data_IF_111312297751
#
_entry.id   IF_111312297751
#
_cell.length_a   1.000
_cell.length_b   1.000
_cell.length_c   1.000
_cell.angle_alpha   90.00
_cell.angle_beta   90.00
_cell.angle_gamma   90.00
#
_symmetry.space_group_name_H-M   'P 1'
#
loop_
_entity.id
_entity.type
_entity.pdbx_description
1 polymer ?
2 polymer ?
3 non-polymer ?
4 water ?
#
# COMPACT_ATOMS: atom_id res chain seq x y z
N UNK A 1 10.38 5.20 -12.08
CA UNK A 1 9.91 6.03 -13.19
C UNK A 1 8.46 5.70 -13.56
N UNK A 2 8.07 6.12 -14.76
CA UNK A 2 6.69 5.96 -15.26
C UNK A 2 6.67 5.46 -16.68
N UNK A 3 5.69 4.62 -16.99
CA UNK A 3 5.43 4.15 -18.35
C UNK A 3 3.92 4.16 -18.55
N UNK A 4 3.46 4.87 -19.56
CA UNK A 4 2.05 4.87 -19.88
C UNK A 4 1.82 4.20 -21.22
N UNK A 5 0.69 3.51 -21.34
CA UNK A 5 0.38 2.77 -22.54
C UNK A 5 -1.13 2.66 -22.69
N UNK A 6 -1.60 2.52 -23.92
CA UNK A 6 -3.02 2.33 -24.19
C UNK A 6 -3.37 0.85 -24.04
N UNK A 7 -4.61 0.56 -23.65
CA UNK A 7 -5.07 -0.83 -23.57
C UNK A 7 -4.88 -1.56 -24.90
N UNK A 8 -4.43 -2.81 -24.83
CA UNK A 8 -4.17 -3.59 -26.02
C UNK A 8 -2.76 -3.46 -26.57
N UNK A 9 -2.08 -2.36 -26.26
CA UNK A 9 -0.72 -2.15 -26.75
C UNK A 9 0.32 -2.84 -25.86
N UNK A 10 1.59 -2.64 -26.18
CA UNK A 10 2.68 -3.32 -25.50
C UNK A 10 3.47 -2.36 -24.61
N UNK A 11 3.70 -2.77 -23.37
CA UNK A 11 4.47 -1.98 -22.43
C UNK A 11 5.83 -2.62 -22.27
N UNK A 12 6.86 -1.80 -22.04
CA UNK A 12 8.19 -2.32 -21.76
C UNK A 12 8.74 -1.57 -20.57
N UNK A 13 9.33 -2.30 -19.64
CA UNK A 13 9.80 -1.69 -18.42
C UNK A 13 11.24 -2.08 -18.20
N UNK A 14 12.09 -1.08 -17.95
CA UNK A 14 13.51 -1.32 -17.82
C UNK A 14 13.88 -1.23 -16.36
N UNK A 15 14.76 -2.12 -15.91
CA UNK A 15 15.14 -2.13 -14.50
C UNK A 15 16.56 -2.62 -14.31
N UNK A 16 17.27 -2.00 -13.38
CA UNK A 16 18.63 -2.40 -13.04
C UNK A 16 19.74 -1.86 -13.93
N UNK A 17 20.96 -2.15 -13.50
CA UNK A 17 22.19 -1.70 -14.14
C UNK A 17 22.43 -2.53 -15.40
N UNK A 18 23.34 -2.08 -16.26
CA UNK A 18 23.73 -2.88 -17.42
C UNK A 18 24.45 -4.15 -16.99
N UNK A 19 24.20 -5.25 -17.69
CA UNK A 19 24.71 -6.55 -17.26
C UNK A 19 26.22 -6.62 -17.38
N UNK A 20 26.84 -7.43 -16.52
CA UNK A 20 28.29 -7.68 -16.59
C UNK A 20 28.54 -9.17 -16.79
N UNK A 21 27.92 -9.97 -15.94
CA UNK A 21 28.04 -11.42 -16.03
C UNK A 21 26.77 -12.10 -16.50
N UNK A 22 26.63 -13.39 -16.22
CA UNK A 22 25.40 -14.10 -16.60
C UNK A 22 24.33 -13.69 -15.62
N UNK A 23 23.07 -13.70 -16.05
CA UNK A 23 22.05 -13.06 -15.25
C UNK A 23 20.88 -13.97 -14.91
N UNK A 24 20.31 -13.77 -13.73
CA UNK A 24 18.96 -14.26 -13.44
C UNK A 24 18.14 -13.12 -12.83
N UNK A 25 17.14 -12.67 -13.57
CA UNK A 25 16.34 -11.54 -13.12
C UNK A 25 14.98 -12.02 -12.67
N UNK A 26 14.54 -11.47 -11.53
CA UNK A 26 13.26 -11.80 -10.93
C UNK A 26 12.40 -10.55 -11.00
N UNK A 27 11.14 -10.70 -11.39
CA UNK A 27 10.25 -9.53 -11.47
C UNK A 27 9.07 -9.67 -10.56
N UNK A 28 8.71 -8.55 -9.91
CA UNK A 28 7.56 -8.52 -9.03
C UNK A 28 6.59 -7.43 -9.47
N UNK A 29 5.31 -7.66 -9.21
CA UNK A 29 4.26 -6.71 -9.56
C UNK A 29 3.63 -6.29 -8.25
N UNK A 30 3.38 -4.99 -8.10
CA UNK A 30 2.72 -4.56 -6.88
C UNK A 30 1.52 -3.69 -7.20
N UNK A 31 0.33 -4.25 -6.94
CA UNK A 31 -0.92 -3.52 -7.16
C UNK A 31 -1.17 -2.57 -5.98
N UNK A 32 -1.86 -1.44 -6.23
CA UNK A 32 -2.12 -0.45 -5.17
C UNK A 32 -2.71 -1.06 -3.91
N UNK A 33 -2.06 -0.82 -2.77
CA UNK A 33 -2.52 -1.34 -1.49
C UNK A 33 -2.18 -2.80 -1.20
N UNK A 34 -1.41 -3.43 -2.08
CA UNK A 34 -1.10 -4.85 -1.93
C UNK A 34 0.41 -5.12 -1.76
N UNK A 35 0.72 -6.33 -1.29
CA UNK A 35 2.09 -6.83 -1.26
C UNK A 35 2.59 -7.05 -2.70
N UNK A 36 3.91 -6.99 -2.91
CA UNK A 36 4.49 -7.45 -4.18
C UNK A 36 4.11 -8.92 -4.42
N UNK A 37 3.97 -9.32 -5.66
CA UNK A 37 3.78 -10.73 -5.99
C UNK A 37 4.73 -11.10 -7.11
N UNK A 38 5.20 -12.33 -7.10
CA UNK A 38 6.15 -12.78 -8.11
C UNK A 38 5.50 -12.89 -9.49
N UNK A 39 6.16 -12.34 -10.51
CA UNK A 39 5.68 -12.40 -11.88
C UNK A 39 6.56 -13.24 -12.78
N UNK A 40 7.88 -13.09 -12.61
CA UNK A 40 8.82 -13.85 -13.43
C UNK A 40 10.05 -14.18 -12.60
N UNK A 41 10.59 -15.38 -12.80
CA UNK A 41 11.88 -15.70 -12.20
C UNK A 41 12.78 -16.31 -13.25
N UNK A 42 14.08 -16.36 -12.97
CA UNK A 42 15.04 -16.97 -13.91
C UNK A 42 14.91 -16.35 -15.29
N UNK A 43 14.79 -15.02 -15.34
CA UNK A 43 14.68 -14.24 -16.58
C UNK A 43 13.36 -14.32 -17.33
N UNK A 44 12.85 -15.54 -17.56
CA UNK A 44 11.60 -15.66 -18.33
C UNK A 44 10.72 -16.84 -17.94
N UNK A 45 10.87 -17.34 -16.72
CA UNK A 45 9.98 -18.40 -16.26
C UNK A 45 8.85 -17.78 -15.43
N UNK A 46 7.64 -18.29 -15.60
CA UNK A 46 6.50 -17.75 -14.87
C UNK A 46 5.99 -18.75 -13.83
N UNK A 47 5.60 -18.24 -12.66
CA UNK A 47 4.95 -19.09 -11.65
C UNK A 47 3.48 -19.32 -12.00
N UNK A 48 2.80 -20.13 -11.19
CA UNK A 48 1.41 -20.47 -11.42
C UNK A 48 0.48 -19.25 -11.40
N UNK A 49 -0.33 -19.10 -12.43
CA UNK A 49 -1.30 -18.02 -12.50
C UNK A 49 -0.88 -16.84 -13.36
N UNK A 50 0.38 -16.83 -13.82
CA UNK A 50 0.88 -15.75 -14.66
C UNK A 50 0.85 -16.14 -16.15
N UNK A 51 0.13 -15.36 -16.97
CA UNK A 51 -0.04 -15.62 -18.41
C UNK A 51 1.19 -15.24 -19.24
N UNK A 52 1.26 -15.72 -20.48
CA UNK A 52 2.45 -15.49 -21.32
C UNK A 52 2.49 -14.10 -21.96
N UNK A 53 1.59 -13.21 -21.53
CA UNK A 53 1.67 -11.81 -21.93
C UNK A 53 2.92 -11.19 -21.32
N UNK A 54 3.34 -11.73 -20.19
CA UNK A 54 4.48 -11.20 -19.45
C UNK A 54 5.74 -11.95 -19.86
N UNK A 55 6.77 -11.21 -20.25
CA UNK A 55 8.03 -11.83 -20.69
C UNK A 55 9.20 -11.00 -20.23
N UNK A 56 10.31 -11.67 -19.90
CA UNK A 56 11.51 -10.98 -19.48
C UNK A 56 12.64 -11.16 -20.47
N UNK A 57 13.51 -10.17 -20.57
CA UNK A 57 14.60 -10.19 -21.53
C UNK A 57 15.70 -11.12 -21.03
N UNK A 58 16.29 -11.92 -21.94
CA UNK A 58 17.26 -12.96 -21.54
C UNK A 58 18.41 -12.42 -20.68
N UNK A 59 18.95 -13.25 -19.80
CA UNK A 59 20.10 -12.84 -19.00
C UNK A 59 21.38 -13.02 -19.79
N UNK A 60 21.53 -12.20 -20.83
CA UNK A 60 22.28 -12.58 -22.03
C UNK A 60 23.40 -11.62 -22.48
N UNK A 61 23.08 -10.84 -23.51
CA UNK A 61 24.01 -9.92 -24.18
C UNK A 61 24.65 -8.96 -23.18
N UNK A 62 25.98 -9.00 -23.09
CA UNK A 62 26.67 -8.24 -22.06
C UNK A 62 26.47 -6.74 -22.22
N UNK A 63 26.36 -6.04 -21.09
CA UNK A 63 26.24 -4.60 -21.10
C UNK A 63 24.85 -4.09 -21.45
N UNK A 64 23.84 -4.93 -21.26
CA UNK A 64 22.48 -4.50 -21.54
C UNK A 64 21.63 -4.54 -20.28
N UNK A 65 20.47 -3.90 -20.36
CA UNK A 65 19.61 -3.80 -19.19
C UNK A 65 18.44 -4.76 -19.31
N UNK A 66 18.01 -5.29 -18.17
CA UNK A 66 16.90 -6.22 -18.12
C UNK A 66 15.61 -5.47 -18.41
N UNK A 67 14.73 -6.11 -19.16
CA UNK A 67 13.47 -5.49 -19.53
C UNK A 67 12.32 -6.50 -19.35
N UNK A 68 11.19 -6.00 -18.85
CA UNK A 68 9.97 -6.79 -18.76
C UNK A 68 9.02 -6.27 -19.82
N UNK A 69 8.53 -7.16 -20.66
CA UNK A 69 7.59 -6.77 -21.70
C UNK A 69 6.20 -7.30 -21.35
N UNK A 70 5.20 -6.43 -21.43
CA UNK A 70 3.82 -6.89 -21.26
C UNK A 70 3.05 -6.57 -22.54
N UNK A 71 2.60 -7.61 -23.22
CA UNK A 71 1.85 -7.43 -24.47
C UNK A 71 0.37 -7.45 -24.15
N UNK A 72 -0.45 -6.88 -25.03
CA UNK A 72 -1.90 -6.86 -24.86
C UNK A 72 -2.29 -6.39 -23.46
N UNK A 73 -1.81 -5.20 -23.09
CA UNK A 73 -1.99 -4.69 -21.75
C UNK A 73 -3.46 -4.45 -21.42
N UNK A 74 -3.86 -4.82 -20.21
CA UNK A 74 -5.20 -4.48 -19.72
C UNK A 74 -5.09 -3.67 -18.43
N UNK A 75 -6.20 -3.08 -18.01
CA UNK A 75 -6.21 -2.19 -16.85
C UNK A 75 -5.77 -2.90 -15.57
N UNK A 76 -5.96 -4.22 -15.53
CA UNK A 76 -5.52 -5.02 -14.40
C UNK A 76 -4.01 -5.03 -14.22
N UNK A 77 -3.27 -4.68 -15.28
CA UNK A 77 -1.81 -4.68 -15.24
C UNK A 77 -1.21 -3.42 -14.59
N UNK A 78 -2.04 -2.40 -14.42
CA UNK A 78 -1.60 -1.17 -13.73
C UNK A 78 -1.06 -1.47 -12.33
N UNK A 79 0.22 -1.12 -12.12
CA UNK A 79 0.93 -1.51 -10.92
C UNK A 79 2.32 -0.95 -10.96
N UNK A 80 3.01 -1.10 -9.83
CA UNK A 80 4.44 -0.86 -9.77
C UNK A 80 5.16 -2.16 -10.08
N UNK A 81 6.24 -2.08 -10.82
CA UNK A 81 7.00 -3.29 -11.15
C UNK A 81 8.43 -3.12 -10.66
N UNK A 82 8.99 -4.15 -10.04
CA UNK A 82 10.36 -4.11 -9.52
C UNK A 82 11.09 -5.33 -10.01
N UNK A 83 12.38 -5.20 -10.28
CA UNK A 83 13.18 -6.36 -10.59
C UNK A 83 14.11 -6.61 -9.43
N UNK A 84 14.60 -7.83 -9.31
CA UNK A 84 15.65 -8.15 -8.35
C UNK A 84 16.72 -8.84 -9.18
N UNK A 85 17.89 -8.21 -9.28
CA UNK A 85 18.93 -8.67 -10.20
C UNK A 85 19.93 -9.60 -9.54
N UNK A 86 20.17 -10.76 -10.17
CA UNK A 86 21.28 -11.63 -9.85
C UNK A 86 22.23 -11.66 -11.03
N UNK A 87 23.47 -11.25 -10.79
CA UNK A 87 24.45 -11.11 -11.87
C UNK A 87 25.70 -11.82 -11.39
N UNK A 88 26.21 -12.77 -12.18
CA UNK A 88 27.26 -13.67 -11.68
C UNK A 88 28.54 -12.94 -11.33
N UNK A 89 28.68 -11.72 -11.84
CA UNK A 89 29.90 -10.93 -11.64
C UNK A 89 29.75 -9.80 -10.61
N UNK A 90 28.58 -9.70 -9.99
CA UNK A 90 28.33 -8.65 -9.00
C UNK A 90 27.98 -9.26 -7.64
N UNK A 91 28.19 -8.49 -6.57
CA UNK A 91 27.71 -8.95 -5.26
C UNK A 91 26.19 -9.10 -5.24
N UNK A 92 25.70 -9.91 -4.32
CA UNK A 92 24.26 -10.03 -4.08
C UNK A 92 23.65 -8.66 -3.88
N UNK A 93 22.53 -8.40 -4.58
CA UNK A 93 21.77 -7.17 -4.41
C UNK A 93 20.75 -7.37 -3.31
N UNK A 94 20.81 -6.55 -2.27
CA UNK A 94 19.88 -6.68 -1.14
C UNK A 94 18.72 -5.69 -1.27
N UNK A 95 18.84 -4.77 -2.22
CA UNK A 95 17.75 -3.86 -2.54
C UNK A 95 17.24 -4.18 -3.94
N UNK A 96 15.93 -4.19 -4.14
CA UNK A 96 15.39 -4.40 -5.46
C UNK A 96 15.73 -3.21 -6.34
N UNK A 97 15.69 -3.39 -7.65
CA UNK A 97 15.88 -2.25 -8.55
C UNK A 97 14.80 -1.22 -8.32
N UNK A 98 15.06 0.02 -8.72
CA UNK A 98 14.07 1.09 -8.59
C UNK A 98 12.84 0.76 -9.41
N UNK A 99 11.67 1.03 -8.83
CA UNK A 99 10.42 0.63 -9.45
C UNK A 99 9.97 1.48 -10.60
N UNK A 100 9.12 0.90 -11.45
CA UNK A 100 8.46 1.67 -12.50
C UNK A 100 6.96 1.50 -12.39
N UNK A 101 6.25 2.63 -12.44
CA UNK A 101 4.79 2.63 -12.39
C UNK A 101 4.21 2.51 -13.79
N UNK A 102 3.44 1.45 -14.03
CA UNK A 102 2.74 1.28 -15.31
C UNK A 102 1.36 1.92 -15.24
N UNK A 103 1.14 2.88 -16.13
CA UNK A 103 -0.14 3.57 -16.27
C UNK A 103 -0.85 3.03 -17.50
N UNK A 104 -2.11 2.62 -17.34
CA UNK A 104 -2.88 2.13 -18.47
C UNK A 104 -3.98 3.13 -18.82
N UNK A 105 -3.82 3.82 -19.94
CA UNK A 105 -4.74 4.89 -20.30
C UNK A 105 -6.03 4.33 -20.87
N UNK A 106 -6.89 3.82 -20.02
CA UNK A 106 -8.21 3.40 -20.45
C UNK A 106 -9.08 4.63 -20.66
N UNK A 107 -8.79 5.67 -19.88
CA UNK A 107 -9.52 6.93 -19.90
C UNK A 107 -11.02 6.72 -19.68
N UNK A 110 -11.68 10.35 -16.55
CA UNK A 110 -10.65 11.36 -16.36
C UNK A 110 -11.08 12.46 -15.39
N UNK A 111 -12.36 12.84 -15.44
CA UNK A 111 -12.90 13.93 -14.61
C UNK A 111 -13.40 13.42 -13.26
N UNK A 112 -13.12 14.19 -12.19
CA UNK A 112 -13.36 13.71 -10.82
C UNK A 112 -14.84 13.57 -10.46
N UNK A 113 -15.14 12.53 -9.69
CA UNK A 113 -16.36 12.46 -8.91
C UNK A 113 -16.06 13.13 -7.57
N UNK A 114 -16.89 14.11 -7.20
CA UNK A 114 -16.75 14.77 -5.90
C UNK A 114 -17.95 14.50 -4.99
N UNK A 115 -17.68 14.19 -3.72
CA UNK A 115 -18.75 14.05 -2.75
C UNK A 115 -18.41 14.84 -1.48
N UNK A 116 -19.40 15.58 -0.98
CA UNK A 116 -19.20 16.47 0.17
C UNK A 116 -20.17 16.18 1.32
N UNK A 117 -19.63 15.72 2.45
CA UNK A 117 -20.44 15.43 3.63
C UNK A 117 -20.35 16.51 4.69
N UNK A 118 -21.49 16.87 5.26
CA UNK A 118 -21.56 17.72 6.45
C UNK A 118 -21.08 16.96 7.68
N UNK A 119 -20.82 17.68 8.80
CA UNK A 119 -20.45 16.96 10.03
C UNK A 119 -21.59 16.06 10.51
N UNK A 120 -21.25 14.93 11.11
CA UNK A 120 -22.25 14.01 11.61
C UNK A 120 -22.85 14.55 12.90
N UNK A 121 -24.06 14.10 13.25
CA UNK A 121 -24.69 14.51 14.50
C UNK A 121 -23.78 14.08 15.64
N UNK A 122 -23.20 12.89 15.46
CA UNK A 122 -22.34 12.31 16.47
C UNK A 122 -21.07 13.13 16.70
N UNK A 123 -20.45 13.63 15.64
CA UNK A 123 -19.28 14.50 15.83
C UNK A 123 -19.70 15.79 16.53
N UNK A 124 -20.84 16.35 16.11
CA UNK A 124 -21.38 17.57 16.70
C UNK A 124 -21.68 17.40 18.18
N UNK A 125 -22.09 16.19 18.58
CA UNK A 125 -22.37 15.89 19.97
C UNK A 125 -21.08 15.79 20.77
N UNK A 126 -19.96 15.68 20.06
CA UNK A 126 -18.66 15.65 20.70
C UNK A 126 -17.99 17.01 20.55
N UNK A 127 -18.79 18.01 20.18
CA UNK A 127 -18.35 19.39 20.09
C UNK A 127 -17.25 19.59 19.04
N UNK A 128 -17.28 18.75 18.01
CA UNK A 128 -16.35 18.87 16.91
C UNK A 128 -17.13 18.93 15.60
N UNK A 129 -16.46 19.35 14.54
CA UNK A 129 -17.10 19.38 13.23
C UNK A 129 -16.06 19.24 12.14
N UNK A 130 -16.33 18.34 11.19
CA UNK A 130 -15.45 18.16 10.05
C UNK A 130 -16.29 18.02 8.81
N UNK A 131 -15.97 18.84 7.81
CA UNK A 131 -16.56 18.74 6.49
C UNK A 131 -15.70 17.80 5.67
N UNK A 132 -16.32 16.84 4.98
CA UNK A 132 -15.55 15.86 4.25
C UNK A 132 -15.81 15.93 2.75
N UNK A 133 -14.75 16.22 1.98
CA UNK A 133 -14.87 16.36 0.53
C UNK A 133 -14.11 15.23 -0.14
N UNK A 134 -14.83 14.31 -0.76
CA UNK A 134 -14.21 13.12 -1.35
C UNK A 134 -14.07 13.25 -2.87
N UNK A 135 -12.87 13.02 -3.38
CA UNK A 135 -12.58 13.21 -4.80
C UNK A 135 -11.97 11.95 -5.41
N UNK A 136 -12.59 11.44 -6.47
CA UNK A 136 -12.17 10.16 -7.01
C UNK A 136 -12.38 10.03 -8.53
N UNK A 137 -11.88 8.91 -9.05
CA UNK A 137 -12.11 8.50 -10.43
C UNK A 137 -11.59 9.52 -11.45
N UNK A 138 -10.55 10.27 -11.07
CA UNK A 138 -9.98 11.24 -11.99
C UNK A 138 -8.58 10.85 -12.50
N UNK A 139 -8.29 11.27 -13.73
CA UNK A 139 -6.96 11.16 -14.32
C UNK A 139 -6.77 12.32 -15.28
N UNK A 140 -5.56 12.90 -15.34
CA UNK A 140 -4.38 12.59 -14.51
C UNK A 140 -4.55 12.98 -13.03
N UNK A 141 -3.55 12.67 -12.21
CA UNK A 141 -3.69 12.82 -10.77
C UNK A 141 -3.26 14.16 -10.22
N UNK A 142 -3.70 15.24 -10.85
CA UNK A 142 -3.45 16.57 -10.33
C UNK A 142 -4.76 17.29 -10.07
N UNK A 143 -5.00 17.63 -8.81
CA UNK A 143 -6.09 18.50 -8.43
C UNK A 143 -5.58 19.45 -7.37
N UNK A 144 -6.18 20.63 -7.27
CA UNK A 144 -6.02 21.43 -6.07
C UNK A 144 -7.41 21.59 -5.49
N UNK A 145 -7.49 21.63 -4.17
CA UNK A 145 -8.77 21.83 -3.52
C UNK A 145 -8.72 23.10 -2.70
N UNK A 146 -9.79 23.87 -2.80
CA UNK A 146 -9.94 25.07 -2.00
C UNK A 146 -11.29 24.99 -1.32
N UNK A 147 -11.41 25.66 -0.17
CA UNK A 147 -12.68 25.69 0.55
C UNK A 147 -13.18 27.11 0.67
N UNK A 148 -14.50 27.26 0.71
CA UNK A 148 -15.09 28.56 0.91
C UNK A 148 -16.00 28.52 2.12
N UNK A 149 -15.99 29.61 2.87
CA UNK A 149 -16.99 29.81 3.91
C UNK A 149 -17.85 30.96 3.37
N UNK A 150 -19.11 30.67 3.09
CA UNK A 150 -19.94 31.54 2.26
C UNK A 150 -19.19 31.80 0.95
N UNK A 151 -18.73 33.04 0.76
CA UNK A 151 -17.93 33.37 -0.42
C UNK A 151 -16.45 33.51 -0.07
N UNK A 152 -16.16 33.49 1.23
CA UNK A 152 -14.82 33.81 1.71
C UNK A 152 -13.91 32.60 1.66
N UNK A 153 -12.66 32.81 1.20
CA UNK A 153 -11.65 31.76 1.25
C UNK A 153 -11.34 31.37 2.69
N UNK A 154 -11.20 30.08 2.92
CA UNK A 154 -10.78 29.54 4.20
C UNK A 154 -9.26 29.58 4.30
N UNK A 155 -8.77 30.16 5.39
CA UNK A 155 -7.33 30.33 5.59
C UNK A 155 -6.75 29.29 6.55
N UNK A 156 -7.61 28.42 7.08
CA UNK A 156 -7.20 27.53 8.17
C UNK A 156 -8.09 26.31 8.34
N UNK A 157 -7.48 25.20 8.76
CA UNK A 157 -8.23 24.00 9.12
C UNK A 157 -8.40 23.00 7.99
N UNK A 158 -7.78 23.28 6.84
CA UNK A 158 -7.89 22.42 5.67
C UNK A 158 -6.76 21.40 5.62
N UNK A 159 -7.12 20.13 5.48
CA UNK A 159 -6.11 19.11 5.21
C UNK A 159 -6.48 18.29 3.97
N UNK A 160 -5.55 18.23 3.02
CA UNK A 160 -5.85 17.59 1.75
C UNK A 160 -4.77 16.58 1.37
N UNK A 161 -5.19 15.40 0.95
CA UNK A 161 -4.28 14.35 0.56
C UNK A 161 -3.63 14.70 -0.78
N UNK A 162 -2.40 14.24 -0.96
CA UNK A 162 -1.85 14.11 -2.28
C UNK A 162 -2.61 12.92 -2.84
N UNK A 163 -3.15 13.04 -4.07
CA UNK A 163 -3.91 11.89 -4.57
C UNK A 163 -3.00 10.71 -4.87
N UNK A 164 -3.57 9.52 -4.88
CA UNK A 164 -2.85 8.31 -5.27
C UNK A 164 -3.75 7.37 -6.07
N UNK A 165 -3.16 6.28 -6.57
CA UNK A 165 -3.90 5.28 -7.33
C UNK A 165 -4.53 4.24 -6.39
N UNK A 171 -7.33 8.28 -10.02
CA UNK A 171 -6.84 8.71 -8.72
C UNK A 171 -7.97 9.01 -7.75
N UNK A 172 -7.62 9.04 -6.46
CA UNK A 172 -8.56 9.42 -5.40
C UNK A 172 -7.88 10.37 -4.44
N UNK A 173 -8.63 11.35 -3.94
CA UNK A 173 -8.06 12.32 -3.01
C UNK A 173 -9.13 12.79 -2.02
N UNK A 174 -8.67 13.33 -0.90
CA UNK A 174 -9.58 13.73 0.15
C UNK A 174 -9.24 15.11 0.65
N UNK A 175 -10.25 15.89 1.00
CA UNK A 175 -9.99 17.12 1.70
C UNK A 175 -10.95 17.25 2.88
N UNK A 176 -10.40 17.70 3.99
CA UNK A 176 -11.10 17.81 5.26
C UNK A 176 -10.98 19.22 5.77
N UNK A 177 -12.12 19.81 6.10
CA UNK A 177 -12.12 21.12 6.75
C UNK A 177 -12.56 20.92 8.19
N UNK A 178 -11.66 21.19 9.13
CA UNK A 178 -11.99 21.15 10.56
C UNK A 178 -12.57 22.48 11.03
N UNK A 179 -13.75 22.43 11.65
CA UNK A 179 -14.43 23.63 12.15
C UNK A 179 -14.94 23.37 13.57
N UNK A 180 -15.30 24.44 14.27
CA UNK A 180 -16.04 24.31 15.53
C UNK A 180 -17.52 24.22 15.17
N UNK A 181 -18.35 23.68 16.09
CA UNK A 181 -19.78 23.58 15.80
C UNK A 181 -20.44 24.92 15.53
N UNK A 182 -20.01 25.97 16.22
CA UNK A 182 -20.61 27.29 15.97
C UNK A 182 -20.13 27.91 14.65
N UNK A 183 -18.89 27.63 14.25
CA UNK A 183 -18.43 28.07 12.93
C UNK A 183 -19.31 27.45 11.83
N UNK A 184 -19.56 26.17 11.96
CA UNK A 184 -20.44 25.43 11.05
C UNK A 184 -21.85 26.02 10.99
N UNK A 185 -22.44 26.32 12.14
CA UNK A 185 -23.82 26.82 12.18
C UNK A 185 -23.91 28.28 11.76
N UNK A 186 -22.81 29.03 11.91
CA UNK A 186 -22.79 30.47 11.63
C UNK A 186 -23.12 30.83 10.18
N UNK A 187 -22.35 30.26 9.26
CA UNK A 187 -22.42 30.65 7.85
C UNK A 187 -23.61 30.02 7.13
N UNK A 188 -23.98 30.63 6.01
CA UNK A 188 -25.07 30.14 5.18
C UNK A 188 -24.69 28.80 4.57
N UNK A 189 -23.44 28.69 4.14
CA UNK A 189 -22.94 27.46 3.53
C UNK A 189 -21.42 27.38 3.53
N UNK A 190 -20.91 26.18 3.27
CA UNK A 190 -19.49 25.99 2.94
C UNK A 190 -19.40 25.26 1.61
N UNK A 191 -18.33 25.51 0.87
CA UNK A 191 -18.17 24.90 -0.45
C UNK A 191 -16.79 24.27 -0.57
N UNK A 192 -16.75 23.13 -1.25
CA UNK A 192 -15.50 22.50 -1.62
C UNK A 192 -15.32 22.73 -3.11
N UNK A 193 -14.19 23.32 -3.51
CA UNK A 193 -13.92 23.60 -4.91
C UNK A 193 -12.75 22.76 -5.41
N UNK A 194 -12.99 21.94 -6.43
CA UNK A 194 -11.94 21.04 -6.93
C UNK A 194 -11.50 21.50 -8.29
N UNK A 195 -10.21 21.79 -8.43
CA UNK A 195 -9.69 22.31 -9.69
C UNK A 195 -8.93 21.21 -10.41
N UNK A 196 -9.39 20.88 -11.61
CA UNK A 196 -8.85 19.75 -12.34
C UNK A 196 -8.83 20.02 -13.84
N UNK A 197 -7.63 19.97 -14.41
CA UNK A 197 -7.45 20.07 -15.86
C UNK A 197 -8.23 21.21 -16.50
N UNK A 198 -8.01 22.42 -15.99
CA UNK A 198 -8.63 23.60 -16.58
C UNK A 198 -10.00 23.93 -16.02
N UNK A 199 -10.67 22.94 -15.41
CA UNK A 199 -12.01 23.17 -14.89
C UNK A 199 -12.05 23.09 -13.37
N UNK A 200 -13.06 23.71 -12.78
CA UNK A 200 -13.25 23.66 -11.34
C UNK A 200 -14.67 23.20 -11.01
N UNK A 201 -14.77 22.10 -10.26
CA UNK A 201 -16.05 21.57 -9.84
C UNK A 201 -16.30 21.93 -8.40
N UNK A 202 -17.48 22.46 -8.12
CA UNK A 202 -17.84 22.86 -6.76
C UNK A 202 -19.08 22.14 -6.24
N UNK A 203 -19.05 21.76 -4.96
CA UNK A 203 -20.23 21.28 -4.26
C UNK A 203 -20.37 22.09 -2.96
N UNK A 204 -21.61 22.27 -2.52
CA UNK A 204 -21.84 23.10 -1.35
C UNK A 204 -22.66 22.35 -0.30
N UNK A 205 -22.53 22.78 0.95
CA UNK A 205 -23.19 22.11 2.07
C UNK A 205 -23.62 23.16 3.09
N UNK A 206 -24.76 22.91 3.76
CA UNK A 206 -25.33 23.87 4.68
C UNK A 206 -25.99 23.21 5.88
N UNK A 207 -26.03 23.92 7.02
CA UNK A 207 -26.86 23.45 8.14
C UNK A 207 -28.34 23.56 7.78
N UNK B 1 -3.66 -23.87 1.58
CA UNK B 1 -2.86 -22.98 0.75
C UNK B 1 -1.77 -22.42 1.65
N UNK B 2 -0.55 -22.32 1.13
CA UNK B 2 0.47 -21.64 1.91
C UNK B 2 0.00 -20.21 2.22
N UNK B 3 0.04 -19.84 3.49
CA UNK B 3 -0.56 -18.59 3.92
C UNK B 3 0.27 -18.06 5.05
N UNK B 4 0.75 -16.83 4.88
CA UNK B 4 1.61 -16.19 5.87
C UNK B 4 0.92 -14.96 6.43
N UNK B 5 1.02 -14.79 7.74
CA UNK B 5 0.42 -13.61 8.34
C UNK B 5 1.38 -12.99 9.34
N UNK B 6 1.83 -11.79 9.03
CA UNK B 6 2.76 -11.05 9.88
C UNK B 6 2.02 -10.29 10.98
N UNK B 7 2.69 -10.13 12.10
CA UNK B 7 2.15 -9.30 13.16
C UNK B 7 3.29 -8.58 13.83
N UNK B 8 2.95 -7.44 14.41
CA UNK B 8 3.94 -6.58 15.01
C UNK B 8 3.23 -5.48 15.77
N UNK B 9 4.01 -4.56 16.34
CA UNK B 9 3.54 -3.55 17.29
C UNK B 9 2.94 -2.31 16.63
N UNK B 10 3.12 -2.14 15.33
CA UNK B 10 2.63 -0.96 14.63
C UNK B 10 3.49 0.27 14.88
N UNK B 11 3.82 0.51 16.15
CA UNK B 11 4.62 1.66 16.58
C UNK B 11 5.78 1.23 17.49
N UNK B 12 6.98 1.72 17.20
CA UNK B 12 8.16 1.47 18.00
C UNK B 12 8.86 2.81 18.24
N UNK B 13 9.39 3.03 19.44
CA UNK B 13 10.14 4.27 19.72
C UNK B 13 11.55 4.13 19.22
N UNK B 14 12.17 5.24 18.82
CA UNK B 14 13.58 5.19 18.43
C UNK B 14 14.47 4.59 19.52
N UNK B 15 15.42 3.75 19.09
CA UNK B 15 16.37 3.01 19.95
C UNK B 15 15.80 1.68 20.48
N UNK B 16 14.50 1.49 20.36
CA UNK B 16 13.89 0.28 20.86
C UNK B 16 14.17 -0.85 19.88
N UNK B 17 13.77 -2.06 20.26
CA UNK B 17 13.91 -3.22 19.36
C UNK B 17 12.59 -3.56 18.72
N UNK B 18 12.59 -3.69 17.40
CA UNK B 18 11.40 -4.12 16.67
C UNK B 18 11.34 -5.64 16.67
N UNK B 19 10.18 -6.18 17.05
CA UNK B 19 10.02 -7.64 17.05
C UNK B 19 8.78 -8.03 16.26
N UNK B 20 8.99 -8.82 15.21
CA UNK B 20 7.90 -9.22 14.32
C UNK B 20 7.79 -10.73 14.27
N UNK B 21 6.57 -11.19 14.00
CA UNK B 21 6.30 -12.62 13.89
C UNK B 21 5.62 -12.87 12.55
N UNK B 22 5.93 -14.00 11.92
CA UNK B 22 5.23 -14.41 10.71
C UNK B 22 4.61 -15.78 10.97
N UNK B 23 3.29 -15.82 11.09
CA UNK B 23 2.56 -17.03 11.37
C UNK B 23 2.34 -17.78 10.06
N UNK B 24 2.74 -19.04 10.02
CA UNK B 24 2.70 -19.80 8.78
C UNK B 24 1.70 -20.95 8.83
N UNK B 25 0.87 -21.08 7.79
CA UNK B 25 0.02 -22.25 7.62
C UNK B 25 0.23 -22.82 6.22
N UNK B 26 -0.15 -24.08 6.04
CA UNK B 26 -0.16 -24.73 4.74
C UNK B 26 1.19 -25.28 4.32
N UNK B 27 2.20 -25.09 5.16
CA UNK B 27 3.52 -25.69 5.01
C UNK B 27 4.19 -25.65 6.39
N UNK B 28 5.21 -26.47 6.59
CA UNK B 28 5.97 -26.49 7.83
C UNK B 28 7.22 -25.65 7.65
N UNK B 29 7.59 -24.86 8.67
CA UNK B 29 8.66 -23.86 8.49
C UNK B 29 10.02 -24.49 8.17
N UNK B 30 10.26 -25.69 8.70
CA UNK B 30 11.54 -26.36 8.49
C UNK B 30 11.78 -26.69 7.00
N UNK B 31 10.71 -26.72 6.22
CA UNK B 31 10.79 -27.22 4.85
C UNK B 31 10.95 -26.11 3.81
N UNK B 32 11.21 -24.88 4.26
CA UNK B 32 11.31 -23.75 3.36
C UNK B 32 12.44 -22.82 3.78
N UNK B 33 13.00 -22.08 2.84
CA UNK B 33 13.78 -20.87 3.17
C UNK B 33 12.75 -19.79 3.40
N UNK B 34 13.04 -18.90 4.34
CA UNK B 34 12.20 -17.76 4.69
C UNK B 34 12.92 -16.44 4.56
N UNK B 35 12.29 -15.45 3.94
CA UNK B 35 12.87 -14.13 3.86
C UNK B 35 12.01 -13.12 4.59
N UNK B 36 12.66 -12.08 5.09
CA UNK B 36 11.95 -10.87 5.48
C UNK B 36 12.36 -9.79 4.50
N UNK B 37 11.38 -8.98 4.12
CA UNK B 37 11.57 -7.91 3.15
C UNK B 37 10.86 -6.68 3.70
N UNK B 38 11.43 -5.50 3.50
CA UNK B 38 10.71 -4.30 3.94
C UNK B 38 10.63 -3.27 2.83
N UNK B 39 9.59 -2.45 2.87
CA UNK B 39 9.37 -1.46 1.85
C UNK B 39 8.89 -0.17 2.48
N UNK B 40 9.78 0.83 2.54
CA UNK B 40 9.35 2.15 2.99
C UNK B 40 8.32 2.75 2.03
N UNK B 41 7.49 3.65 2.57
CA UNK B 41 6.53 4.39 1.75
C UNK B 41 7.20 5.02 0.53
N UNK B 42 6.66 4.72 -0.65
CA UNK B 42 7.14 5.32 -1.88
C UNK B 42 8.47 4.79 -2.41
N UNK B 43 9.00 3.74 -1.78
CA UNK B 43 10.31 3.20 -2.20
C UNK B 43 10.22 1.73 -2.63
N UNK B 44 11.33 1.17 -3.09
CA UNK B 44 11.32 -0.23 -3.53
C UNK B 44 11.58 -1.18 -2.36
N UNK B 45 11.28 -2.48 -2.55
CA UNK B 45 11.59 -3.42 -1.47
C UNK B 45 13.09 -3.56 -1.20
N UNK B 46 13.42 -3.80 0.07
CA UNK B 46 14.77 -4.07 0.56
C UNK B 46 14.76 -5.42 1.27
N UNK B 47 15.61 -6.34 0.84
CA UNK B 47 15.67 -7.69 1.37
C UNK B 47 16.44 -7.63 2.68
N UNK B 48 15.83 -8.09 3.77
CA UNK B 48 16.49 -8.04 5.08
C UNK B 48 17.42 -9.23 5.31
N UNK B 49 16.98 -10.42 4.89
CA UNK B 49 17.74 -11.63 5.12
C UNK B 49 16.92 -12.85 4.78
N UNK B 50 17.59 -14.00 4.71
CA UNK B 50 16.88 -15.26 4.55
C UNK B 50 17.38 -16.24 5.60
N UNK B 51 16.50 -17.13 6.03
CA UNK B 51 16.85 -18.07 7.08
C UNK B 51 16.35 -19.47 6.74
N UNK B 52 17.11 -20.48 7.15
CA UNK B 52 16.74 -21.86 6.94
C UNK B 52 17.13 -22.70 8.16
N UNK B 53 16.35 -23.74 8.44
CA UNK B 53 16.58 -24.60 9.60
C UNK B 53 17.95 -25.28 9.54
N UNK B 54 18.45 -25.49 8.32
CA UNK B 54 19.79 -26.06 8.12
C UNK B 54 20.94 -25.18 8.58
N UNK B 55 20.68 -23.88 8.77
CA UNK B 55 21.74 -22.93 9.05
C UNK B 55 22.20 -22.16 7.81
N UNK B 56 21.62 -22.48 6.66
CA UNK B 56 21.92 -21.76 5.42
C UNK B 56 21.18 -20.44 5.43
N UNK B 57 21.78 -19.47 6.11
CA UNK B 57 21.11 -18.25 6.52
C UNK B 57 22.05 -17.08 6.27
N UNK B 58 21.49 -15.96 5.82
CA UNK B 58 22.32 -14.79 5.56
C UNK B 58 21.55 -13.50 5.72
N UNK B 59 22.25 -12.45 6.16
CA UNK B 59 21.62 -11.17 6.46
C UNK B 59 22.16 -10.06 5.55
N UNK B 60 21.29 -9.12 5.22
CA UNK B 60 21.69 -7.91 4.52
C UNK B 60 22.85 -7.24 5.29
N UNK B 61 24.01 -7.07 4.65
CA UNK B 61 25.17 -6.48 5.35
C UNK B 61 24.89 -5.13 6.03
N UNK B 62 24.03 -4.31 5.43
CA UNK B 62 23.78 -2.98 5.99
C UNK B 62 23.03 -3.06 7.34
N UNK B 63 22.46 -4.22 7.65
CA UNK B 63 21.65 -4.39 8.87
C UNK B 63 22.30 -5.41 9.78
N UNK B 64 23.48 -5.85 9.38
CA UNK B 64 24.09 -7.06 9.92
C UNK B 64 24.13 -7.10 11.43
N UNK B 65 24.53 -5.99 12.05
CA UNK B 65 24.75 -5.98 13.49
C UNK B 65 23.44 -5.81 14.26
N UNK B 66 22.36 -5.52 13.56
CA UNK B 66 21.13 -5.18 14.26
C UNK B 66 20.04 -6.20 14.10
N UNK B 67 20.20 -7.13 13.16
CA UNK B 67 19.10 -8.00 12.79
C UNK B 67 19.30 -9.45 13.27
N UNK B 68 18.20 -10.09 13.63
CA UNK B 68 18.23 -11.52 13.98
C UNK B 68 17.00 -12.17 13.36
N UNK B 69 17.19 -13.31 12.67
CA UNK B 69 16.07 -14.07 12.12
C UNK B 69 16.03 -15.46 12.75
N UNK B 70 14.81 -15.97 13.00
CA UNK B 70 14.66 -17.28 13.61
C UNK B 70 13.46 -18.01 13.05
N UNK B 71 13.47 -19.35 13.19
CA UNK B 71 12.32 -20.20 12.89
C UNK B 71 11.88 -20.89 14.16
N UNK B 72 10.58 -20.97 14.40
CA UNK B 72 10.07 -21.70 15.55
C UNK B 72 9.24 -22.89 15.04
N UNK B 73 9.84 -24.08 15.08
CA UNK B 73 9.22 -25.28 14.53
C UNK B 73 8.03 -25.71 15.37
N UNK B 74 8.06 -25.43 16.67
CA UNK B 74 6.98 -25.92 17.54
C UNK B 74 5.71 -25.14 17.26
N UNK B 75 5.85 -23.85 16.97
CA UNK B 75 4.71 -22.97 16.74
C UNK B 75 4.48 -22.68 15.26
N UNK B 76 5.36 -23.18 14.41
CA UNK B 76 5.29 -22.93 12.96
C UNK B 76 5.24 -21.45 12.59
N UNK B 77 6.26 -20.73 13.04
CA UNK B 77 6.36 -19.31 12.74
C UNK B 77 7.81 -18.91 12.46
N UNK B 78 7.96 -17.72 11.90
CA UNK B 78 9.27 -17.17 11.53
C UNK B 78 9.36 -15.85 12.26
N UNK B 79 10.53 -15.53 12.80
CA UNK B 79 10.61 -14.29 13.58
C UNK B 79 11.71 -13.37 13.09
N UNK B 80 11.54 -12.09 13.38
CA UNK B 80 12.57 -11.08 13.09
C UNK B 80 12.75 -10.22 14.31
N UNK B 81 13.98 -9.87 14.63
CA UNK B 81 14.20 -8.80 15.61
C UNK B 81 15.18 -7.84 14.98
N UNK B 82 14.92 -6.55 15.17
CA UNK B 82 15.77 -5.49 14.60
C UNK B 82 16.03 -4.47 15.72
N UNK B 83 17.28 -4.33 16.13
CA UNK B 83 17.60 -3.49 17.28
C UNK B 83 17.91 -2.04 16.91
N UNK B 84 17.90 -1.18 17.92
CA UNK B 84 18.28 0.22 17.76
C UNK B 84 17.61 0.93 16.62
N UNK B 85 16.28 0.80 16.51
CA UNK B 85 15.60 1.36 15.35
C UNK B 85 15.63 2.89 15.31
N UNK B 86 15.52 3.43 14.10
CA UNK B 86 15.32 4.86 13.90
C UNK B 86 14.24 5.02 12.86
N UNK B 87 13.93 6.26 12.50
CA UNK B 87 12.90 6.55 11.48
C UNK B 87 13.20 5.90 10.14
N UNK B 88 14.48 5.70 9.82
CA UNK B 88 14.87 5.05 8.57
C UNK B 88 14.34 3.61 8.49
N UNK B 89 13.97 3.02 9.64
CA UNK B 89 13.46 1.65 9.65
C UNK B 89 11.93 1.59 9.51
N UNK B 90 11.28 2.75 9.39
CA UNK B 90 9.83 2.75 9.15
C UNK B 90 9.50 2.17 7.77
N UNK B 91 8.59 1.19 7.73
CA UNK B 91 8.28 0.51 6.48
C UNK B 91 7.16 -0.47 6.69
N UNK B 92 6.67 -1.03 5.59
CA UNK B 92 5.87 -2.22 5.70
C UNK B 92 6.80 -3.44 5.60
N UNK B 93 6.69 -4.35 6.55
CA UNK B 93 7.53 -5.53 6.61
C UNK B 93 6.79 -6.77 6.18
N UNK B 94 7.43 -7.57 5.34
CA UNK B 94 6.81 -8.74 4.76
C UNK B 94 7.64 -9.98 5.02
N UNK B 95 6.94 -11.08 5.25
CA UNK B 95 7.50 -12.43 5.36
C UNK B 95 7.21 -13.10 4.01
N UNK B 96 8.16 -13.90 3.50
CA UNK B 96 7.95 -14.65 2.25
C UNK B 96 8.64 -16.01 2.21
N UNK B 97 7.95 -17.01 1.65
CA UNK B 97 8.62 -18.26 1.29
C UNK B 97 9.59 -17.93 0.18
N UNK B 98 10.76 -18.55 0.25
CA UNK B 98 11.85 -18.19 -0.64
C UNK B 98 12.33 -19.45 -1.34
N UNK B 99 12.25 -19.45 -2.66
CA UNK B 99 12.70 -20.61 -3.41
C UNK B 99 14.08 -20.32 -4.00
N UNK B 100 14.79 -21.40 -4.28
CA UNK B 100 16.19 -21.34 -4.68
C UNK B 100 16.30 -21.90 -6.09
N UNK B 101 17.12 -21.29 -6.93
CA UNK B 101 17.37 -21.80 -8.26
C UNK B 101 18.85 -21.68 -8.58
N UNK B 102 19.33 -22.48 -9.53
CA UNK B 102 20.73 -22.41 -9.96
C UNK B 102 20.91 -22.17 -11.46
N UNK B 103 21.81 -21.24 -11.80
CA UNK B 103 22.23 -21.11 -13.18
C UNK B 103 23.47 -21.98 -13.42
N UNK B 104 23.32 -22.98 -14.28
CA UNK B 104 24.36 -24.00 -14.47
C UNK B 104 24.77 -24.04 -15.94
N UNK B 105 26.07 -23.90 -16.19
CA UNK B 105 26.57 -23.97 -17.57
C UNK B 105 27.50 -25.16 -17.77
N UNK B 106 28.25 -25.13 -18.87
CA UNK B 106 29.30 -26.10 -19.09
C UNK B 106 30.40 -25.86 -18.07
N UNK B 107 31.22 -26.88 -17.85
CA UNK B 107 32.28 -26.80 -16.86
C UNK B 107 33.29 -25.72 -17.23
N UNK B 108 33.38 -25.40 -18.52
CA UNK B 108 34.24 -24.31 -18.99
C UNK B 108 33.81 -22.98 -18.38
N UNK B 109 32.53 -22.89 -17.98
CA UNK B 109 31.95 -21.69 -17.39
C UNK B 109 31.64 -21.83 -15.89
N UNK B 110 32.32 -22.76 -15.21
CA UNK B 110 32.11 -23.02 -13.78
C UNK B 110 32.16 -21.77 -12.90
N UNK B 111 33.11 -20.88 -13.15
CA UNK B 111 33.19 -19.65 -12.36
C UNK B 111 31.93 -18.82 -12.45
N UNK B 112 31.12 -19.03 -13.49
CA UNK B 112 29.95 -18.20 -13.67
C UNK B 112 28.67 -18.87 -13.16
N UNK B 113 28.79 -20.07 -12.56
CA UNK B 113 27.64 -20.69 -11.92
C UNK B 113 27.24 -19.91 -10.67
N UNK B 114 25.94 -19.84 -10.42
CA UNK B 114 25.47 -19.13 -9.25
C UNK B 114 24.07 -19.55 -8.87
N UNK B 115 23.73 -19.29 -7.62
CA UNK B 115 22.39 -19.54 -7.13
C UNK B 115 21.63 -18.24 -7.00
N UNK B 116 20.31 -18.31 -7.15
CA UNK B 116 19.50 -17.11 -7.01
C UNK B 116 18.29 -17.50 -6.20
N UNK B 117 17.66 -16.51 -5.55
CA UNK B 117 16.46 -16.75 -4.76
C UNK B 117 15.30 -15.92 -5.30
N UNK B 118 14.09 -16.44 -5.18
CA UNK B 118 12.90 -15.68 -5.53
C UNK B 118 11.84 -15.93 -4.47
N UNK B 119 11.04 -14.90 -4.21
CA UNK B 119 10.04 -14.96 -3.13
C UNK B 119 8.67 -15.25 -3.72
N UNK B 120 8.19 -16.47 -3.56
CA UNK B 120 7.00 -16.86 -4.33
C UNK B 120 5.67 -16.69 -3.60
N UNK B 121 5.68 -16.75 -2.27
CA UNK B 121 4.46 -16.45 -1.50
C UNK B 121 4.77 -15.42 -0.42
N UNK B 122 4.05 -14.30 -0.43
CA UNK B 122 4.26 -13.23 0.53
C UNK B 122 3.08 -13.14 1.50
N UNK B 123 3.32 -12.66 2.72
CA UNK B 123 2.25 -12.36 3.65
C UNK B 123 1.60 -11.03 3.26
N UNK B 124 0.62 -10.55 4.03
CA UNK B 124 -0.06 -9.30 3.69
C UNK B 124 0.76 -8.09 4.10
N UNK B 125 1.72 -8.32 5.00
CA UNK B 125 2.60 -7.26 5.47
C UNK B 125 2.15 -6.69 6.81
N UNK B 126 3.10 -6.22 7.61
CA UNK B 126 2.75 -5.49 8.83
C UNK B 126 3.40 -4.12 8.82
N UNK B 127 2.64 -3.09 9.16
CA UNK B 127 3.16 -1.72 9.10
C UNK B 127 3.95 -1.36 10.35
N UNK B 128 5.15 -0.83 10.15
CA UNK B 128 6.01 -0.42 11.26
C UNK B 128 6.40 1.05 11.14
N UNK B 129 5.98 1.85 12.13
CA UNK B 129 6.36 3.25 12.20
C UNK B 129 7.30 3.43 13.41
N UNK B 130 8.47 3.97 13.16
CA UNK B 130 9.39 4.29 14.24
C UNK B 130 9.24 5.77 14.46
N UNK B 131 8.71 6.15 15.62
CA UNK B 131 8.43 7.54 15.91
C UNK B 131 8.43 7.77 17.40
N UNK B 132 8.76 8.99 17.80
CA UNK B 132 8.72 9.35 19.21
C UNK B 132 7.30 9.76 19.61
N UNK B 133 6.44 9.99 18.64
CA UNK B 133 5.04 10.33 18.96
C UNK B 133 4.25 9.14 19.51
N UNK B 134 3.36 9.40 20.45
CA UNK B 134 2.61 8.33 21.09
C UNK B 134 1.45 7.85 20.25
N UNK B 135 1.08 6.58 20.43
CA UNK B 135 -0.12 6.05 19.82
C UNK B 135 -1.35 6.85 20.23
N UNK B 136 -2.28 7.01 19.28
CA UNK B 136 -3.57 7.63 19.56
C UNK B 136 -4.64 6.87 18.79
N UNK B 137 -5.71 6.46 19.46
CA UNK B 137 -6.79 5.74 18.80
C UNK B 137 -7.74 6.68 18.07
N UNK B 138 -8.34 6.20 16.98
CA UNK B 138 -9.20 7.08 16.16
C UNK B 138 -10.56 7.33 16.79
N UNK B 139 -11.20 8.38 16.31
CA UNK B 139 -12.59 8.64 16.60
C UNK B 139 -13.32 8.33 15.31
N UNK B 140 -14.41 7.58 15.40
CA UNK B 140 -15.10 7.13 14.19
C UNK B 140 -16.49 7.74 14.17
N UNK B 141 -16.84 8.38 13.06
CA UNK B 141 -18.14 9.02 12.93
C UNK B 141 -18.79 8.57 11.63
N UNK B 142 -20.12 8.44 11.64
CA UNK B 142 -20.83 8.02 10.42
C UNK B 142 -21.01 9.17 9.44
N UNK B 143 -20.92 8.88 8.15
CA UNK B 143 -21.20 9.85 7.10
C UNK B 143 -22.55 9.49 6.49
N UNK B 144 -23.60 10.10 7.00
CA UNK B 144 -24.97 9.69 6.73
C UNK B 144 -25.39 9.89 5.28
N UNK B 145 -26.18 8.93 4.75
CA UNK B 145 -26.73 9.00 3.39
C UNK B 145 -27.81 10.09 3.34
N UNK B 146 -27.89 10.82 2.23
CA UNK B 146 -28.88 11.88 2.10
C UNK B 146 -29.37 12.06 0.66
N UNK B 147 -28.48 11.81 -0.30
CA UNK B 147 -28.79 11.97 -1.72
C UNK B 147 -27.81 11.20 -2.60
N UNK B 152 -30.05 9.51 -9.15
CA UNK B 152 -29.56 8.34 -9.85
C UNK B 152 -30.01 7.06 -9.20
N UNK B 153 -30.86 7.19 -8.18
CA UNK B 153 -31.34 6.05 -7.43
C UNK B 153 -30.31 5.52 -6.46
N UNK B 154 -29.12 6.11 -6.48
CA UNK B 154 -28.01 5.68 -5.64
C UNK B 154 -27.56 6.80 -4.70
N UNK B 155 -27.07 6.41 -3.53
CA UNK B 155 -26.56 7.36 -2.56
C UNK B 155 -25.20 6.92 -2.07
N UNK B 156 -24.40 7.87 -1.59
CA UNK B 156 -23.12 7.53 -0.97
C UNK B 156 -23.26 7.67 0.53
N UNK B 157 -22.28 7.13 1.24
CA UNK B 157 -22.50 6.70 2.60
C UNK B 157 -21.11 6.33 3.05
N UNK B 158 -20.71 6.74 4.24
CA UNK B 158 -19.36 6.42 4.65
C UNK B 158 -19.09 6.47 6.13
N UNK B 159 -17.80 6.41 6.46
CA UNK B 159 -17.33 6.55 7.83
C UNK B 159 -16.06 7.38 7.84
N UNK B 160 -16.01 8.32 8.77
CA UNK B 160 -14.84 9.18 8.95
C UNK B 160 -14.04 8.59 10.10
N UNK B 161 -12.75 8.35 9.87
CA UNK B 161 -11.88 7.81 10.90
C UNK B 161 -10.88 8.93 11.21
N UNK B 162 -11.09 9.61 12.33
CA UNK B 162 -10.43 10.89 12.60
C UNK B 162 -9.32 10.80 13.65
N UNK B 163 -8.19 11.43 13.33
CA UNK B 163 -7.15 11.74 14.30
C UNK B 163 -6.55 10.53 15.03
N UNK B 164 -5.87 9.65 14.30
CA UNK B 164 -5.20 8.50 14.89
C UNK B 164 -3.70 8.52 14.56
N UNK B 165 -2.93 7.72 15.31
CA UNK B 165 -1.50 7.55 15.06
C UNK B 165 -1.04 6.23 15.69
N UNK B 166 -0.17 5.49 14.99
CA UNK B 166 0.34 5.68 13.63
C UNK B 166 -0.62 5.03 12.63
N UNK B 167 -0.24 4.98 11.36
CA UNK B 167 -0.87 4.08 10.39
C UNK B 167 -0.62 2.63 10.81
N UNK B 168 -1.48 1.68 10.38
CA UNK B 168 -2.64 1.84 9.51
C UNK B 168 -3.96 1.59 10.22
N UNK B 169 -5.04 1.92 9.54
CA UNK B 169 -6.38 1.56 9.96
C UNK B 169 -6.99 0.71 8.84
N UNK B 170 -7.70 -0.35 9.21
CA UNK B 170 -8.46 -1.11 8.24
C UNK B 170 -9.94 -0.79 8.41
N UNK B 171 -10.66 -0.61 7.30
CA UNK B 171 -12.10 -0.39 7.37
C UNK B 171 -12.80 -1.43 6.51
N UNK B 172 -13.79 -2.11 7.07
CA UNK B 172 -14.61 -2.98 6.24
C UNK B 172 -16.05 -2.56 6.39
N UNK B 173 -16.91 -3.07 5.53
CA UNK B 173 -18.33 -2.79 5.65
C UNK B 173 -19.09 -4.09 5.85
N UNK B 174 -20.00 -4.09 6.82
CA UNK B 174 -20.76 -5.29 7.17
C UNK B 174 -19.86 -6.51 7.37
N UNK B 175 -18.74 -6.29 8.08
CA UNK B 175 -17.78 -7.33 8.44
C UNK B 175 -17.08 -8.00 7.26
N UNK B 176 -17.28 -7.45 6.07
CA UNK B 176 -16.70 -8.02 4.86
C UNK B 176 -17.73 -8.37 3.81
N UNK B 177 -19.00 -8.32 4.19
CA UNK B 177 -20.09 -8.65 3.28
C UNK B 177 -20.53 -7.46 2.45
N UNK B 178 -19.63 -6.49 2.28
CA UNK B 178 -19.85 -5.39 1.35
C UNK B 178 -18.49 -4.88 0.90
N UNK B 179 -18.04 -5.36 -0.25
CA UNK B 179 -16.75 -4.95 -0.80
C UNK B 179 -16.98 -4.27 -2.15
N UNK B 180 -18.20 -4.35 -2.65
CA UNK B 180 -18.55 -3.68 -3.90
C UNK B 180 -19.23 -2.35 -3.65
N UNK B 181 -18.84 -1.33 -4.42
CA UNK B 181 -19.31 0.02 -4.20
C UNK B 181 -18.39 0.76 -3.24
N UNK B 182 -17.44 0.02 -2.68
CA UNK B 182 -16.57 0.48 -1.61
C UNK B 182 -15.33 1.21 -2.11
N UNK B 183 -15.04 2.37 -1.53
CA UNK B 183 -13.81 3.09 -1.77
C UNK B 183 -13.27 3.60 -0.43
N UNK B 184 -12.15 3.02 0.02
CA UNK B 184 -11.48 3.47 1.24
C UNK B 184 -10.28 4.32 0.85
N UNK B 185 -10.34 5.60 1.17
CA UNK B 185 -9.35 6.56 0.70
C UNK B 185 -8.05 6.39 1.46
N UNK B 186 -6.93 6.78 0.83
CA UNK B 186 -5.67 6.81 1.58
C UNK B 186 -5.72 7.91 2.63
N UNK B 187 -5.02 7.70 3.74
CA UNK B 187 -5.06 8.63 4.87
C UNK B 187 -4.34 9.93 4.55
N UNK B 188 -4.78 11.00 5.20
CA UNK B 188 -4.08 12.26 5.15
C UNK B 188 -3.25 12.41 6.42
N UNK B 189 -1.98 12.76 6.28
CA UNK B 189 -1.19 13.10 7.48
C UNK B 189 -1.37 14.58 7.72
N UNK B 190 -2.07 14.91 8.81
CA UNK B 190 -2.45 16.30 9.08
C UNK B 190 -1.31 17.09 9.70
N UNK B 191 -1.45 18.41 9.73
CA UNK B 191 -0.43 19.28 10.31
C UNK B 191 -0.25 18.98 11.80
N UNK B 192 -1.25 18.34 12.42
CA UNK B 192 -1.15 17.97 13.83
C UNK B 192 -0.24 16.76 14.02
N UNK B 193 0.12 16.09 12.91
CA UNK B 193 0.92 14.88 12.97
C UNK B 193 0.09 13.63 13.19
N UNK B 194 -1.23 13.82 13.22
CA UNK B 194 -2.17 12.71 13.26
C UNK B 194 -2.71 12.42 11.87
N UNK B 195 -3.22 11.21 11.68
CA UNK B 195 -3.83 10.83 10.40
C UNK B 195 -5.35 10.88 10.48
N UNK B 196 -5.99 11.02 9.32
CA UNK B 196 -7.43 10.81 9.23
C UNK B 196 -7.70 10.11 7.91
N UNK B 197 -8.76 9.31 7.86
CA UNK B 197 -9.19 8.80 6.57
C UNK B 197 -10.69 8.58 6.55
N UNK B 198 -11.18 8.30 5.34
CA UNK B 198 -12.60 8.06 5.13
C UNK B 198 -12.75 6.84 4.25
N UNK B 199 -13.88 6.16 4.41
CA UNK B 199 -14.27 5.06 3.54
C UNK B 199 -15.70 5.33 3.13
N UNK B 200 -16.03 5.07 1.87
CA UNK B 200 -17.38 5.32 1.41
C UNK B 200 -17.93 4.09 0.68
N UNK B 201 -19.25 3.93 0.68
CA UNK B 201 -19.90 2.91 -0.14
C UNK B 201 -21.02 3.56 -0.94
N UNK B 202 -21.26 3.01 -2.13
CA UNK B 202 -22.34 3.47 -2.99
C UNK B 202 -23.44 2.43 -3.04
N UNK B 203 -24.66 2.83 -2.65
CA UNK B 203 -25.78 1.88 -2.54
C UNK B 203 -27.05 2.42 -3.18
N UNK B 204 -27.95 1.53 -3.61
CA UNK B 204 -29.28 1.95 -4.09
C UNK B 204 -30.10 2.58 -2.96
N UNK B 205 -30.78 3.68 -3.25
CA UNK B 205 -31.43 4.48 -2.21
C UNK B 205 -32.61 3.81 -1.48
N UNK B 206 -33.17 2.76 -2.07
CA UNK B 206 -34.37 2.15 -1.50
C UNK B 206 -34.09 1.40 -0.21
N UNK B 209 -35.51 0.47 2.51
CA UNK B 209 -35.02 0.30 3.86
C UNK B 209 -34.60 -1.12 4.15
N UNK B 210 -34.02 -1.78 3.15
CA UNK B 210 -33.54 -3.14 3.32
C UNK B 210 -32.29 -3.21 4.20
N UNK B 211 -31.15 -3.45 3.56
CA UNK B 211 -29.92 -3.80 4.28
C UNK B 211 -29.39 -2.75 5.25
N UNK B 212 -28.65 -3.24 6.25
CA UNK B 212 -28.03 -2.40 7.26
C UNK B 212 -26.56 -2.18 6.90
N UNK B 213 -26.09 -0.95 7.11
CA UNK B 213 -24.73 -0.59 6.77
C UNK B 213 -23.92 -0.24 8.02
N UNK B 214 -22.89 -1.05 8.28
CA UNK B 214 -22.04 -0.89 9.45
C UNK B 214 -20.60 -0.87 8.94
N UNK B 215 -19.85 0.15 9.34
CA UNK B 215 -18.42 0.15 9.06
C UNK B 215 -17.68 -0.37 10.28
N UNK B 216 -16.72 -1.24 10.02
CA UNK B 216 -15.92 -1.84 11.07
C UNK B 216 -14.52 -1.30 10.96
N UNK B 217 -14.10 -0.58 11.99
CA UNK B 217 -12.80 0.07 11.93
C UNK B 217 -11.88 -0.60 12.93
N UNK B 218 -10.69 -0.99 12.49
CA UNK B 218 -9.72 -1.50 13.43
C UNK B 218 -8.40 -0.76 13.34
N UNK B 219 -7.90 -0.33 14.50
CA UNK B 219 -6.59 0.33 14.60
C UNK B 219 -5.73 -0.55 15.50
N UNK B 220 -5.02 -1.49 14.88
CA UNK B 220 -4.25 -2.48 15.64
C UNK B 220 -3.23 -1.88 16.59
N UNK B 221 -2.44 -0.88 16.15
CA UNK B 221 -1.48 -0.27 17.08
C UNK B 221 -2.07 0.20 18.42
N UNK B 222 -3.37 0.53 18.47
CA UNK B 222 -3.97 0.97 19.74
C UNK B 222 -4.99 -0.02 20.29
N UNK B 223 -5.07 -1.20 19.68
CA UNK B 223 -6.06 -2.20 20.09
C UNK B 223 -7.47 -1.64 20.10
N UNK B 224 -7.77 -0.83 19.08
CA UNK B 224 -9.08 -0.20 18.94
C UNK B 224 -9.88 -0.92 17.86
N UNK B 225 -11.11 -1.31 18.18
CA UNK B 225 -12.04 -1.83 17.19
C UNK B 225 -13.37 -1.11 17.37
N UNK B 226 -13.91 -0.56 16.30
CA UNK B 226 -15.18 0.16 16.40
C UNK B 226 -16.14 -0.27 15.30
N UNK B 227 -17.37 -0.60 15.68
CA UNK B 227 -18.42 -0.83 14.69
C UNK B 227 -19.38 0.34 14.72
N UNK B 228 -19.62 0.93 13.55
CA UNK B 228 -20.40 2.15 13.49
C UNK B 228 -21.55 1.95 12.51
N UNK B 229 -22.77 2.05 13.03
CA UNK B 229 -23.93 1.94 12.15
C UNK B 229 -24.13 3.27 11.42
N UNK B 230 -24.38 3.21 10.12
CA UNK B 230 -24.55 4.45 9.35
C UNK B 230 -25.97 4.58 8.78
N UNK B 231 -26.71 5.55 9.31
CA UNK B 231 -28.13 5.69 8.95
C UNK B 231 -28.46 7.09 8.39
N UNK B 232 -29.49 7.16 7.53
CA UNK B 232 -30.06 8.44 7.09
C UNK B 232 -30.52 9.29 8.28
#
# INVERSE_FOLDING_TARGET
TFVSVAPGQTARITCGEESLGSRSVIWYQQRPGQAPSLIIYNNNDRPSGIPDRFSGSPGSTFGTTATLTITSVEAGDEADYYCHIWDSRRPTNWVFGEGTTLIVLSQPKAAPSVTLFPPSSEELQANKATLVCLISDFYPGAVTVAWKADSSPVKAGVETTTPSKQSNNKYAASSYLSLTPEQWKSHKSYSCQVTHEGSTVEKTVAPTECS
QVHLQESGPGLVKPSETLSLTCNVSGTLVRDNYWSWIRQPLGKQPEWIGYVHDSGDTNYNPSLKSRVHLSLDKSKNLVSLRLTGVTAADSAIYYCATTKHGRRIYGVVAFKEWFTYFYMDVWGKGTSVTVSSASTKGPSVFPLAPSSKSTSGGTAALGCLVKDYFPEPVTVSWNSGALTSGVHTFPAVLQSSGLYSLSSVVTVPSSSLGTQTYICNVNHKPSNTKVDKRVEPKSC
#
